data_IF_623430743833
#
_entry.id   IF_623430743833
#
_cell.length_a   1.000
_cell.length_b   1.000
_cell.length_c   1.000
_cell.angle_alpha   90.00
_cell.angle_beta   90.00
_cell.angle_gamma   90.00
#
_symmetry.space_group_name_H-M   'P 1'
#
loop_
_entity.id
_entity.type
_entity.pdbx_description
1 polymer ?
#
# COMPACT_ATOMS: atom_id res chain seq x y z
N UNK A 1 5.91 6.21 -1.93
CA UNK A 1 6.07 6.50 -0.72
C UNK A 1 6.16 5.56 0.07
N UNK A 2 5.91 3.63 -0.19
CA UNK A 2 6.12 2.84 0.51
C UNK A 2 8.12 2.03 0.21
N UNK A 3 8.52 2.19 -1.46
CA UNK A 3 9.64 1.70 -1.72
C UNK A 3 10.01 2.72 -1.13
N UNK A 4 10.08 3.92 -0.98
CA UNK A 4 11.58 4.71 -0.38
C UNK A 4 11.22 4.84 0.91
N UNK A 5 10.20 4.43 2.08
CA UNK A 5 9.90 4.64 3.62
C UNK A 5 11.32 3.10 3.84
N UNK A 6 10.43 2.25 2.68
CA UNK A 6 11.31 0.76 3.07
C UNK A 6 12.98 1.50 2.97
N UNK A 7 13.24 1.55 2.29
CA UNK A 7 14.82 1.83 2.16
C UNK A 7 15.14 3.07 3.05
N UNK A 8 14.43 3.55 3.36
CA UNK A 8 15.12 4.74 4.62
C UNK A 8 14.33 4.09 6.01
N UNK A 9 14.26 2.75 6.15
CA UNK A 9 13.63 2.15 7.28
C UNK A 9 12.71 2.79 8.08
N UNK A 10 11.88 3.46 7.61
CA UNK A 10 10.78 4.53 8.08
C UNK A 10 9.55 3.60 8.16
N UNK A 11 9.36 2.78 8.97
CA UNK A 11 8.70 2.11 9.28
C UNK A 11 6.64 2.61 9.83
N UNK A 12 6.93 3.88 10.15
CA UNK A 12 6.01 4.32 10.12
C UNK A 12 4.95 4.78 8.90
N UNK A 13 6.10 5.47 8.10
CA UNK A 13 5.40 5.67 6.57
C UNK A 13 5.47 4.42 5.82
N UNK A 14 5.96 3.51 5.83
CA UNK A 14 5.71 2.24 5.24
C UNK A 14 4.14 1.33 5.68
N UNK A 15 3.75 1.88 7.12
CA UNK A 15 2.50 1.37 7.27
C UNK A 15 1.71 1.84 6.69
N UNK A 16 1.64 3.46 7.02
CA UNK A 16 0.98 4.34 6.40
C UNK A 16 0.37 4.02 4.86
N UNK A 17 1.66 3.97 4.21
CA UNK A 17 1.89 3.77 2.35
C UNK A 17 1.21 2.25 2.21
N UNK A 18 0.86 1.23 2.83
CA UNK A 18 0.35 -0.23 2.74
C UNK A 18 -1.39 0.58 2.84
N UNK A 19 -1.65 0.87 3.94
CA UNK A 19 -2.85 1.23 4.44
C UNK A 19 -3.52 2.27 3.27
N UNK A 20 -2.85 3.48 2.68
CA UNK A 20 -3.57 4.32 1.96
C UNK A 20 -3.56 3.65 0.34
N UNK A 21 -2.88 2.59 -0.02
CA UNK A 21 -2.28 1.73 -1.09
C UNK A 21 -3.91 1.00 -1.39
N UNK A 22 -4.16 0.57 0.24
CA UNK A 22 -5.09 -0.30 0.11
C UNK A 22 -6.58 0.39 -0.03
N UNK A 23 -6.52 1.72 0.70
CA UNK A 23 -7.77 2.13 0.94
C UNK A 23 -8.02 3.01 -0.41
N UNK A 24 -7.19 2.95 -1.47
CA UNK A 24 -7.00 3.34 -2.72
C UNK A 24 -7.91 2.40 -3.59
N UNK A 25 -7.28 1.27 -3.68
CA UNK A 25 -7.67 -0.28 -4.46
C UNK A 25 -8.89 -0.59 -4.18
N UNK A 26 -9.14 -0.68 -3.08
CA UNK A 26 -10.34 -1.48 -2.82
C UNK A 26 -11.94 -0.68 -3.62
N UNK A 27 -11.75 0.59 -3.57
CA UNK A 27 -12.69 1.49 -4.18
C UNK A 27 -12.58 1.01 -5.83
N UNK A 28 -11.72 0.96 -6.30
CA UNK A 28 -11.22 0.60 -7.48
C UNK A 28 -11.76 -0.78 -7.81
N UNK A 29 -11.64 -1.80 -7.25
CA UNK A 29 -12.53 -3.19 -7.30
C UNK A 29 -13.75 -3.19 -7.35
N UNK A 30 -14.31 -2.39 -6.19
CA UNK A 30 -15.61 -1.88 -6.02
C UNK A 30 -16.07 -1.58 -7.17
N UNK A 31 -16.27 -0.49 -7.70
CA UNK A 31 -16.52 -0.38 -8.64
C UNK A 31 -16.23 -0.74 -10.00
N UNK A 32 -15.11 -1.82 -10.45
CA UNK A 32 -14.74 -2.25 -11.84
C UNK A 32 -15.13 -3.50 -11.68
N UNK A 33 -14.72 -4.48 -10.29
CA UNK A 33 -14.59 -5.82 -10.49
C UNK A 33 -13.07 -6.08 -10.57
N UNK A 34 -12.78 -6.72 -11.58
CA UNK A 34 -11.22 -7.12 -11.74
C UNK A 34 -10.37 -5.82 -12.15
N UNK A 35 -9.41 -6.04 -11.62
CA UNK A 35 -8.30 -4.70 -11.89
C UNK A 35 -6.80 -4.83 -11.69
N UNK A 36 -5.86 -3.94 -12.21
CA UNK A 36 -5.00 -4.63 -12.50
C UNK A 36 -4.03 -4.00 -10.79
N UNK A 37 -3.70 -5.24 -10.19
CA UNK A 37 -2.88 -5.20 -9.09
C UNK A 37 -1.88 -5.56 -8.64
N UNK A 38 -1.46 -6.87 -8.60
CA UNK A 38 -0.24 -8.04 -8.44
C UNK A 38 0.92 -7.18 -9.13
N UNK A 39 -0.03 -7.06 -10.48
CA UNK A 39 1.82 -6.33 -11.58
C UNK A 39 1.42 -4.58 -11.54
N UNK A 40 1.04 -3.77 -11.11
CA UNK A 40 0.66 -2.74 -11.11
C UNK A 40 1.54 -1.48 -10.30
N UNK A 41 2.20 -0.40 -11.15
CA UNK A 41 2.76 0.84 -10.21
C UNK A 41 4.29 -0.24 -10.58
N UNK A 42 4.81 -0.90 -11.74
CA UNK A 42 6.07 -1.53 -11.68
C UNK A 42 6.77 -0.49 -12.90
N UNK A 43 6.15 -0.03 -14.02
CA UNK A 43 6.39 0.68 -14.76
C UNK A 43 7.57 1.80 -14.58
N UNK A 44 7.75 2.27 -13.34
CA UNK A 44 9.36 2.90 -12.79
C UNK A 44 10.32 1.72 -12.58
N UNK A 45 10.56 0.37 -12.41
CA UNK A 45 11.00 -0.53 -11.97
C UNK A 45 11.75 -1.01 -13.17
N UNK A 46 13.18 -1.00 -13.65
CA UNK A 46 13.84 -1.25 -14.81
C UNK A 46 13.07 -2.83 -15.21
N UNK A 47 12.50 -3.11 -16.62
CA UNK A 47 12.11 -4.68 -16.41
C UNK A 47 11.01 -4.61 -16.04
N UNK A 48 10.32 -3.99 -15.24
CA UNK A 48 8.67 -4.06 -15.30
C UNK A 48 7.85 -3.80 -16.19
N UNK A 49 6.62 -4.69 -15.75
CA UNK A 49 5.53 -3.99 -16.82
C UNK A 49 4.97 -2.81 -16.94
N UNK A 50 4.49 -2.46 -18.31
CA UNK A 50 3.91 -1.02 -18.53
C UNK A 50 2.73 -1.55 -18.65
N UNK A 51 1.86 -2.71 -19.09
CA UNK A 51 0.67 -3.36 -19.28
C UNK A 51 0.25 -5.15 -18.39
N UNK A 52 0.17 -4.44 -16.58
CA UNK A 52 -0.24 -5.20 -16.18
C UNK A 52 -1.74 -6.00 -16.00
N UNK A 53 -1.45 -7.05 -15.98
CA UNK A 53 -2.75 -7.71 -16.08
C UNK A 53 -3.33 -7.44 -15.15
N UNK A 54 -4.78 -7.92 -15.36
CA UNK A 54 -6.38 -7.74 -14.33
C UNK A 54 -6.02 -8.95 -13.44
N UNK A 55 -6.26 -8.87 -12.49
CA UNK A 55 -6.68 -9.81 -11.03
C UNK A 55 -7.82 -10.01 -11.24
N UNK A 56 -8.16 -10.96 -10.38
CA UNK A 56 -9.79 -11.33 -9.76
C UNK A 56 -9.91 -10.66 -8.43
N UNK A 57 -10.68 -9.80 -8.76
CA UNK A 57 -12.06 -9.04 -7.34
C UNK A 57 -11.39 -9.81 -6.19
N UNK A 58 -11.65 -10.94 -6.24
CA UNK A 58 -11.49 -11.56 -4.92
C UNK A 58 -10.33 -11.96 -5.02
N UNK A 59 -9.26 -12.00 -5.54
CA UNK A 59 -7.70 -12.14 -5.35
C UNK A 59 -7.26 -10.69 -4.94
N UNK A 60 -7.62 -9.58 -5.43
CA UNK A 60 -7.34 -8.37 -5.15
C UNK A 60 -7.60 -8.23 -3.47
N UNK A 61 -8.62 -8.96 -3.08
CA UNK A 61 -9.55 -8.35 -1.64
C UNK A 61 -8.40 -9.18 -0.56
N UNK A 62 -7.80 -11.01 -1.50
CA UNK A 62 -6.83 -11.35 -0.86
C UNK A 62 -5.41 -10.63 -0.28
N UNK A 63 -5.05 -10.25 -1.65
CA UNK A 63 -3.91 -9.53 -1.45
C UNK A 63 -3.54 -8.16 -0.60
N UNK A 64 -4.88 -7.48 -0.81
CA UNK A 64 -5.15 -6.00 0.35
C UNK A 64 -5.00 -6.75 1.91
N UNK A 65 -5.74 -7.94 2.37
CA UNK A 65 -5.44 -8.21 3.20
C UNK A 65 -4.17 -8.52 3.80
N UNK A 66 -3.48 -9.10 3.01
CA UNK A 66 -2.24 -9.45 3.36
C UNK A 66 -1.03 -8.46 3.72
N UNK A 67 -1.75 -7.26 2.73
CA UNK A 67 -1.13 -5.85 2.71
C UNK A 67 -1.55 -4.98 4.62
N UNK A 68 -2.67 -5.09 4.23
CA UNK A 68 -3.41 -4.40 5.62
C UNK A 68 -2.68 -5.00 7.24
N UNK A 69 -2.42 -6.35 6.58
CA UNK A 69 -1.62 -7.55 8.18
C UNK A 69 -0.82 -7.22 8.01
N UNK A 70 0.19 -6.69 7.40
CA UNK A 70 1.43 -6.41 7.24
C UNK A 70 1.73 -4.90 7.76
N UNK A 71 0.67 -3.88 7.36
CA UNK A 71 0.72 -2.75 7.99
C UNK A 71 0.21 -2.85 9.56
N UNK A 72 -0.59 -3.38 9.54
CA UNK A 72 -1.11 -4.01 11.30
C UNK A 72 0.65 -4.38 12.44
N UNK A 73 1.41 -5.22 11.68
CA UNK A 73 2.39 -5.74 12.22
C UNK A 73 3.53 -4.52 12.65
N UNK A 74 3.49 -3.97 11.77
CA UNK A 74 4.61 -2.72 11.68
C UNK A 74 3.86 -1.23 12.53
N UNK A 75 2.92 -1.13 12.58
CA UNK A 75 2.15 -0.35 13.47
C UNK A 75 2.29 -0.83 15.26
N UNK A 76 2.09 -2.27 15.20
CA UNK A 76 2.23 -2.92 16.72
C UNK A 76 3.64 -2.40 17.16
N UNK A 77 4.58 -2.35 16.41
CA UNK A 77 5.89 -2.09 17.09
C UNK A 77 6.01 -0.46 17.17
N UNK A 78 4.94 0.03 17.27
CA UNK A 78 4.56 1.12 17.60
C UNK A 78 6.04 2.61 17.43
N UNK A 79 5.95 2.51 15.74
CA UNK A 79 6.95 2.94 14.81
C UNK A 79 6.78 4.66 15.18
N UNK A 80 7.74 5.48 15.19
CA UNK A 80 7.87 7.35 15.66
C UNK A 80 7.92 7.85 14.29
N UNK A 81 6.60 8.80 14.32
CA UNK A 81 6.34 9.62 13.18
C UNK A 81 7.55 10.84 13.20
N UNK A 82 8.14 10.93 12.54
CA UNK A 82 9.33 11.71 11.88
C UNK A 82 8.47 12.89 11.57
N UNK A 83 7.54 13.05 11.39
CA UNK A 83 7.06 14.38 10.43
C UNK A 83 5.42 14.23 10.95
N UNK A 84 4.67 14.15 12.25
CA UNK A 84 3.46 13.55 12.29
C UNK A 84 3.01 14.82 11.84
N UNK A 85 3.11 15.96 11.51
CA UNK A 85 2.01 16.90 10.94
C UNK A 85 1.86 17.12 9.50
N UNK A 86 2.23 15.78 8.68
CA UNK A 86 2.13 15.48 7.03
C UNK A 86 1.15 14.57 7.44
N UNK A 87 0.94 14.30 8.19
CA UNK A 87 -0.13 12.98 8.38
C UNK A 87 -1.26 14.06 8.46
N UNK A 88 -2.58 14.21 7.61
CA UNK A 88 -3.74 15.04 7.37
C UNK A 88 -4.76 14.26 8.32
N UNK A 89 -4.62 12.80 8.59
CA UNK A 89 -5.80 11.94 8.89
C UNK A 89 -5.72 11.80 10.55
N UNK A 90 -5.08 11.37 10.81
CA UNK A 90 -4.36 11.18 12.47
C UNK A 90 -3.78 11.67 13.35
N UNK A 91 -2.71 12.83 12.70
CA UNK A 91 -1.38 13.37 12.80
C UNK A 91 -0.58 12.46 13.33
N UNK A 92 -0.19 11.26 13.22
CA UNK A 92 0.70 10.81 13.54
C UNK A 92 0.28 9.71 14.89
N UNK A 93 -0.69 9.96 15.64
CA UNK A 93 -1.22 8.89 16.71
C UNK A 93 -1.63 7.66 16.60
#
# INVERSE_FOLDING_TARGET
MYDLAAQRDDKAVEAVALTLKVLNMYNLTDMHGDIPYSEAFQARTPGGTTKPKFDSQADVYRQMFAELETANKLYAESPVFQKPELDGMYKGI
#
